data_IF_106316191670
#
_entry.id   IF_106316191670
#
_cell.length_a   1.000
_cell.length_b   1.000
_cell.length_c   1.000
_cell.angle_alpha   90.00
_cell.angle_beta   90.00
_cell.angle_gamma   90.00
#
_symmetry.space_group_name_H-M   'P 1'
#
loop_
_entity.id
_entity.type
_entity.pdbx_description
1 polymer ?
#
# COMPACT_ATOMS: atom_id res chain seq x y z
N UNK A 1 -38.11 1.40 34.25
CA UNK A 1 -38.07 1.19 33.66
C UNK A 1 -36.26 0.75 32.69
N UNK A 2 -35.77 0.09 32.60
CA UNK A 2 -34.85 0.29 32.24
C UNK A 2 -34.35 0.13 30.44
N UNK A 3 -34.33 1.12 29.81
CA UNK A 3 -34.12 1.41 28.46
C UNK A 3 -32.92 0.47 28.03
N UNK A 4 -33.16 -0.82 27.53
CA UNK A 4 -32.16 -1.89 27.27
C UNK A 4 -31.16 -0.79 25.59
N UNK A 5 -30.54 -0.38 25.34
CA UNK A 5 -30.51 0.11 24.12
C UNK A 5 -30.16 -0.96 22.97
N UNK A 6 -31.08 -0.78 22.48
CA UNK A 6 -31.15 -1.96 21.02
C UNK A 6 -30.31 -1.49 20.09
N UNK A 7 -29.33 -0.37 20.30
CA UNK A 7 -28.48 -0.07 19.03
C UNK A 7 -27.42 -0.39 18.31
N UNK A 8 -26.47 -1.00 19.34
CA UNK A 8 -25.34 -1.24 18.34
C UNK A 8 -25.00 -2.51 17.42
N UNK A 9 -26.09 -3.43 17.30
CA UNK A 9 -25.87 -4.19 15.73
C UNK A 9 -26.01 -3.27 14.41
N UNK A 10 -26.86 -2.37 14.68
CA UNK A 10 -26.91 -1.54 13.28
C UNK A 10 -25.88 -0.52 13.26
N UNK A 11 -25.19 0.15 14.17
CA UNK A 11 -23.74 0.98 13.72
C UNK A 11 -22.68 0.01 13.59
N UNK A 12 -22.44 -1.30 13.91
CA UNK A 12 -21.77 -1.54 13.80
C UNK A 12 -21.15 -2.26 12.07
N UNK A 13 -22.54 -2.33 11.26
CA UNK A 13 -22.57 -2.56 9.64
C UNK A 13 -22.39 -0.83 8.84
N UNK A 14 -23.27 -0.21 9.69
CA UNK A 14 -22.80 1.01 9.13
C UNK A 14 -21.37 1.56 9.24
N UNK A 15 -20.29 1.80 10.32
CA UNK A 15 -19.41 1.67 10.08
C UNK A 15 -18.54 0.64 9.39
N UNK A 16 -18.58 -0.36 9.77
CA UNK A 16 -17.53 -1.17 8.88
C UNK A 16 -17.79 -0.63 7.10
N UNK A 17 -18.63 -0.52 6.38
CA UNK A 17 -19.44 0.20 5.30
C UNK A 17 -18.27 1.29 5.36
N UNK A 18 -18.67 2.48 6.17
CA UNK A 18 -18.02 3.31 6.10
C UNK A 18 -16.54 2.98 6.17
N UNK A 19 -15.70 2.75 7.11
CA UNK A 19 -14.62 2.29 6.95
C UNK A 19 -14.12 1.54 5.63
N UNK A 20 -15.05 0.96 4.84
CA UNK A 20 -14.61 -0.03 3.77
C UNK A 20 -14.46 1.19 2.70
N UNK A 21 -15.71 2.09 2.22
CA UNK A 21 -15.89 2.56 1.36
C UNK A 21 -14.18 3.77 0.91
N UNK A 22 -13.63 4.64 2.36
CA UNK A 22 -12.96 4.99 2.75
C UNK A 22 -11.30 4.51 2.74
N UNK A 23 -11.22 2.83 2.28
CA UNK A 23 -10.06 2.24 2.14
C UNK A 23 -10.09 1.09 1.42
N UNK A 24 -11.08 0.95 0.56
CA UNK A 24 -10.86 -0.14 -0.84
C UNK A 24 -11.33 1.01 -2.07
N UNK A 25 -11.36 0.27 -3.04
CA UNK A 25 -11.04 1.23 -4.34
C UNK A 25 -10.32 2.64 -5.08
N UNK A 26 -9.24 2.59 -4.27
CA UNK A 26 -8.65 3.59 -4.32
C UNK A 26 -8.14 3.73 -5.84
N UNK A 27 -7.59 5.01 -6.56
CA UNK A 27 -7.43 5.04 -7.61
C UNK A 27 -5.88 4.50 -7.77
N UNK A 28 -5.92 4.20 -9.44
CA UNK A 28 -4.69 4.04 -9.87
C UNK A 28 -4.20 5.57 -10.57
N UNK A 29 -3.10 6.13 -10.94
CA UNK A 29 -2.22 6.54 -11.68
C UNK A 29 -1.93 6.64 -12.57
N UNK A 30 -1.80 6.87 -13.13
CA UNK A 30 -1.04 6.48 -14.65
C UNK A 30 -0.21 8.02 -15.20
N UNK A 31 0.66 7.81 -14.30
CA UNK A 31 2.31 8.81 -13.90
C UNK A 31 3.09 9.09 -15.62
N UNK A 32 3.09 9.85 -16.47
CA UNK A 32 4.00 10.05 -17.39
C UNK A 32 5.32 10.54 -17.04
N UNK A 33 6.30 9.82 -17.40
CA UNK A 33 7.43 10.14 -17.22
C UNK A 33 8.62 9.73 -18.06
N UNK A 34 9.93 10.67 -18.72
CA UNK A 34 10.81 10.62 -19.31
C UNK A 34 11.79 10.23 -18.39
N UNK A 35 12.57 9.05 -18.26
CA UNK A 35 14.27 8.84 -17.96
C UNK A 35 14.90 8.50 -19.00
N UNK A 36 15.84 9.21 -18.99
CA UNK A 36 17.39 9.24 -19.80
C UNK A 36 17.04 9.27 -21.31
N UNK A 37 15.82 10.53 -21.70
CA UNK A 37 15.56 10.43 -23.13
C UNK A 37 14.21 9.28 -23.26
N UNK A 38 13.95 8.49 -22.38
CA UNK A 38 12.96 7.60 -22.95
C UNK A 38 11.85 7.48 -22.02
N UNK A 39 10.43 8.03 -23.43
CA UNK A 39 9.04 8.12 -22.61
C UNK A 39 8.65 6.97 -22.55
N UNK A 40 7.53 6.89 -20.72
CA UNK A 40 6.92 5.72 -20.31
C UNK A 40 5.89 6.15 -19.52
N UNK A 41 4.82 4.95 -18.99
CA UNK A 41 3.74 5.31 -18.30
C UNK A 41 3.79 4.60 -17.46
N UNK A 42 4.15 5.01 -16.21
CA UNK A 42 4.04 3.80 -15.06
C UNK A 42 2.36 4.07 -14.46
N UNK A 43 1.78 2.90 -14.12
CA UNK A 43 0.59 2.84 -13.23
C UNK A 43 1.07 2.39 -11.80
N UNK A 44 0.29 3.56 -11.01
CA UNK A 44 0.31 3.35 -9.53
C UNK A 44 -0.88 3.23 -8.90
N UNK A 45 -0.91 2.07 -7.70
CA UNK A 45 -2.45 2.01 -7.35
C UNK A 45 -2.22 2.72 -6.08
N UNK A 46 -2.88 3.68 -5.68
CA UNK A 46 -2.84 4.79 -4.45
C UNK A 46 -2.94 4.27 -3.01
N UNK A 47 -2.75 3.02 -2.45
CA UNK A 47 -2.71 2.86 -1.24
C UNK A 47 -3.12 3.17 0.06
N UNK A 48 -1.47 4.40 -0.55
CA UNK A 48 -1.40 5.38 0.64
C UNK A 48 -3.07 6.44 0.89
N UNK A 49 -3.70 5.99 0.30
CA UNK A 49 -5.02 6.79 0.38
C UNK A 49 -5.84 6.37 1.88
N UNK A 50 -5.62 5.55 2.31
CA UNK A 50 -6.54 4.94 3.04
C UNK A 50 -6.26 5.58 4.71
N UNK A 51 -6.97 5.33 5.56
CA UNK A 51 -7.19 5.85 6.69
C UNK A 51 -5.88 6.40 7.40
N UNK A 52 -4.87 5.62 7.83
CA UNK A 52 -3.93 5.72 7.80
C UNK A 52 -3.17 6.07 7.03
N UNK A 53 -3.46 6.02 6.11
CA UNK A 53 -2.31 6.18 4.82
C UNK A 53 -1.17 5.43 4.48
N UNK A 54 -1.19 4.02 5.04
CA UNK A 54 -0.67 2.83 4.52
C UNK A 54 -1.17 2.04 4.28
N UNK A 55 -0.69 0.90 3.02
CA UNK A 55 -1.21 -0.21 2.62
C UNK A 55 -2.19 -1.29 3.77
N UNK A 56 -1.38 -1.11 4.77
CA UNK A 56 -2.17 -2.20 5.80
C UNK A 56 -3.17 -1.58 6.51
N UNK A 57 -3.59 -0.37 6.21
CA UNK A 57 -5.58 -0.23 6.03
C UNK A 57 -6.40 -1.41 5.44
N UNK A 58 -6.03 -1.80 4.69
CA UNK A 58 -7.20 -3.02 4.25
C UNK A 58 -7.02 -4.33 4.97
N UNK A 59 -5.72 -4.69 5.59
CA UNK A 59 -5.50 -5.87 6.56
C UNK A 59 -5.81 -5.62 7.78
N UNK A 60 -5.81 -4.64 8.57
CA UNK A 60 -6.51 -3.96 9.96
C UNK A 60 -8.30 -4.66 9.56
N UNK A 61 -8.68 -3.83 8.37
CA UNK A 61 -10.19 -3.82 7.59
C UNK A 61 -10.51 -5.38 7.84
N UNK A 62 -9.97 -5.91 7.40
CA UNK A 62 -9.90 -6.96 7.20
C UNK A 62 -10.35 -8.23 8.79
N UNK A 63 -9.11 -8.26 9.16
CA UNK A 63 -9.44 -8.25 10.79
C UNK A 63 -10.61 -7.86 11.26
N UNK A 64 -11.33 -6.69 11.00
CA UNK A 64 -11.84 -6.30 12.04
C UNK A 64 -13.43 -6.59 11.75
N UNK A 65 -13.84 -7.37 9.58
CA UNK A 65 -14.12 -8.02 9.48
C UNK A 65 -14.19 -9.79 9.59
N UNK A 66 -13.71 -10.02 9.84
CA UNK A 66 -12.84 -10.94 10.31
C UNK A 66 -13.30 -11.73 11.65
N UNK A 67 -13.17 -11.26 12.79
CA UNK A 67 -13.07 -11.35 13.90
C UNK A 67 -14.86 -10.66 14.52
N UNK A 68 -15.43 -10.23 13.25
CA UNK A 68 -17.08 -8.86 14.18
C UNK A 68 -16.75 -8.58 15.20
N UNK A 69 -15.39 -7.78 15.70
CA UNK A 69 -15.13 -7.41 16.44
C UNK A 69 -16.15 -5.93 16.86
N UNK A 70 -16.73 -5.69 17.86
CA UNK A 70 -17.82 -4.62 18.39
C UNK A 70 -17.01 -3.26 18.36
N UNK A 71 -17.87 -2.65 17.77
CA UNK A 71 -17.11 -1.27 17.34
C UNK A 71 -18.16 -0.03 18.52
N UNK A 72 -17.53 -0.43 19.71
CA UNK A 72 -17.88 0.97 20.86
C UNK A 72 -17.54 1.83 21.57
N UNK A 73 -17.89 2.93 21.19
CA UNK A 73 -17.22 4.20 22.03
C UNK A 73 -16.66 3.90 23.11
N UNK A 74 -15.04 4.63 22.94
CA UNK A 74 -14.15 5.59 23.31
C UNK A 74 -12.25 5.11 24.19
N UNK A 75 -11.68 6.10 23.63
CA UNK A 75 -10.44 6.18 24.52
C UNK A 75 -9.53 6.52 23.37
N UNK A 76 -8.26 7.43 24.04
CA UNK A 76 -6.60 7.69 23.86
C UNK A 76 -5.63 6.89 24.91
N UNK A 77 -4.86 7.10 24.55
CA UNK A 77 -3.67 6.53 23.37
C UNK A 77 -2.26 5.97 23.55
N UNK A 78 -0.89 6.15 22.24
CA UNK A 78 -0.13 6.54 22.24
C UNK A 78 0.79 5.68 21.74
N UNK A 79 2.08 6.09 21.00
CA UNK A 79 3.45 5.48 20.58
C UNK A 79 4.13 4.60 20.13
N UNK A 80 4.97 4.29 18.73
CA UNK A 80 6.07 3.92 18.80
C UNK A 80 6.83 2.55 18.76
N UNK A 81 7.63 1.68 18.14
CA UNK A 81 8.15 2.17 16.79
C UNK A 81 9.30 0.41 16.32
N UNK A 82 8.61 -0.05 15.13
CA UNK A 82 10.06 -0.71 14.47
C UNK A 82 9.53 -2.24 14.46
N UNK A 83 9.84 -2.73 13.20
CA UNK A 83 9.35 -4.16 12.71
C UNK A 83 7.93 -4.58 13.17
N UNK A 84 7.10 -3.62 14.21
CA UNK A 84 5.99 -3.30 14.83
C UNK A 84 4.94 -2.19 13.19
N UNK A 85 5.43 -2.14 11.96
CA UNK A 85 4.77 -1.25 11.25
C UNK A 85 3.68 -1.86 11.13
N UNK A 86 3.57 -3.15 11.17
CA UNK A 86 1.47 -3.62 11.06
C UNK A 86 1.03 -3.52 12.67
N UNK A 87 1.30 -3.77 13.58
CA UNK A 87 1.35 -3.54 15.10
C UNK A 87 0.87 -2.37 15.17
N UNK A 88 1.53 -0.88 14.48
CA UNK A 88 1.59 0.46 14.34
C UNK A 88 0.12 0.91 13.71
N UNK A 89 0.18 0.15 12.35
CA UNK A 89 -0.64 0.47 11.49
C UNK A 89 -2.47 -0.28 12.22
N UNK A 90 -2.19 -1.15 12.38
CA UNK A 90 -3.60 -1.70 13.19
C UNK A 90 -3.62 -0.70 14.75
N UNK A 91 -2.58 -0.40 15.58
CA UNK A 91 -2.61 0.49 16.85
C UNK A 91 -3.02 1.82 16.28
N UNK A 92 -2.21 2.52 15.57
CA UNK A 92 -2.89 3.83 14.85
C UNK A 92 -4.51 3.80 14.21
N UNK A 93 -4.66 2.45 13.77
CA UNK A 93 -6.09 2.81 13.48
C UNK A 93 -7.02 2.71 14.34
N UNK A 94 -6.71 1.35 15.12
CA UNK A 94 -7.48 1.31 16.86
C UNK A 94 -7.37 2.90 17.77
N UNK A 95 -6.11 3.19 17.83
CA UNK A 95 -6.02 4.66 18.61
C UNK A 95 -7.01 5.58 18.12
N UNK A 96 -6.72 6.10 16.61
CA UNK A 96 -7.62 6.83 15.76
C UNK A 96 -9.42 6.43 16.04
N UNK A 97 -9.91 5.80 15.57
CA UNK A 97 -10.91 4.37 15.98
C UNK A 97 -11.40 5.08 16.96
N UNK A 98 -10.31 4.82 18.47
CA UNK A 98 -10.86 4.94 19.89
C UNK A 98 -10.84 6.53 20.19
N UNK A 99 -10.09 7.38 19.21
CA UNK A 99 -10.11 8.87 19.39
C UNK A 99 -11.45 9.48 19.47
N UNK A 100 -11.83 8.69 17.59
CA UNK A 100 -13.16 9.27 17.72
C UNK A 100 -14.32 8.81 18.05
N UNK A 101 -14.55 7.97 19.09
CA UNK A 101 -14.97 7.55 20.25
C UNK A 101 -15.90 6.09 19.15
N UNK A 102 -15.08 5.45 18.26
CA UNK A 102 -15.51 4.61 17.87
C UNK A 102 -15.03 3.37 18.02
N UNK A 103 -13.97 2.68 18.77
CA UNK A 103 -13.90 1.86 19.41
C UNK A 103 -13.49 1.78 20.96
N UNK A 104 -14.12 0.19 21.77
CA UNK A 104 -13.96 0.29 23.21
C UNK A 104 -12.29 -0.61 23.39
N UNK A 105 -11.55 -0.11 24.61
CA UNK A 105 -9.98 -0.06 24.74
C UNK A 105 -10.01 -1.67 25.19
N UNK A 106 -11.51 -2.36 25.77
CA UNK A 106 -10.89 -4.43 25.90
C UNK A 106 -10.90 -4.71 24.49
N UNK A 107 -11.85 -4.13 23.13
CA UNK A 107 -11.86 -5.05 22.49
C UNK A 107 -10.55 -4.51 21.40
N UNK A 108 -10.22 -3.41 21.81
CA UNK A 108 -8.98 -3.57 20.94
C UNK A 108 -7.66 -4.30 21.90
N UNK A 109 -7.30 -4.33 23.25
CA UNK A 109 -6.87 -5.39 23.92
C UNK A 109 -7.08 -6.83 23.36
N UNK A 110 -8.19 -7.17 23.28
CA UNK A 110 -8.24 -8.59 22.85
C UNK A 110 -8.05 -8.76 21.42
N UNK A 111 -8.28 -7.82 21.05
CA UNK A 111 -8.01 -7.76 19.09
C UNK A 111 -6.26 -8.43 19.30
N UNK A 112 -5.57 -7.11 19.93
CA UNK A 112 -4.06 -7.26 20.04
C UNK A 112 -3.42 -8.49 20.63
N UNK A 113 -4.01 -9.31 21.48
CA UNK A 113 -3.71 -10.27 22.15
C UNK A 113 -4.55 -11.59 21.45
N UNK A 114 -5.09 -11.48 19.98
CA UNK A 114 -5.44 -12.77 19.21
C UNK A 114 -4.51 -12.29 18.19
N UNK A 115 -4.27 -10.84 17.57
CA UNK A 115 -2.95 -11.38 16.98
C UNK A 115 -1.75 -11.49 16.70
N UNK A 116 -1.57 -11.78 18.15
CA UNK A 116 -0.38 -12.16 18.62
C UNK A 116 0.14 -13.79 18.63
N UNK A 117 -1.11 -14.46 18.26
CA UNK A 117 -1.15 -15.70 18.22
C UNK A 117 -0.74 -16.56 16.92
N UNK A 118 -0.62 -15.62 16.03
CA UNK A 118 -0.59 -15.93 14.11
C UNK A 118 0.92 -16.03 14.09
N UNK A 119 1.65 -17.10 13.61
CA UNK A 119 2.94 -17.06 13.22
C UNK A 119 2.96 -16.24 12.13
N UNK A 120 4.50 -16.42 11.85
CA UNK A 120 4.98 -15.22 10.47
C UNK A 120 4.31 -15.48 9.18
N UNK A 121 4.21 -16.97 8.64
CA UNK A 121 3.74 -17.71 7.66
C UNK A 121 2.00 -17.52 7.49
N UNK A 122 1.34 -17.39 8.44
CA UNK A 122 -0.09 -17.22 8.70
C UNK A 122 -0.31 -15.84 8.57
N UNK A 123 0.92 -14.74 9.03
CA UNK A 123 0.56 -13.52 8.64
C UNK A 123 0.73 -13.09 6.98
N UNK A 124 1.83 -13.92 6.52
CA UNK A 124 2.00 -13.58 5.00
C UNK A 124 0.74 -14.75 4.30
N UNK A 125 0.47 -15.48 4.65
CA UNK A 125 -0.80 -15.82 3.81
C UNK A 125 -2.52 -15.30 3.96
N UNK A 126 -2.37 -14.42 4.86
CA UNK A 126 -3.54 -13.17 5.26
C UNK A 126 -2.90 -12.25 4.28
N UNK A 127 -1.88 -11.30 4.39
CA UNK A 127 -1.48 -10.56 3.70
C UNK A 127 -1.98 -11.01 1.99
N UNK A 128 -1.60 -11.73 1.73
CA UNK A 128 -1.70 -12.91 0.24
C UNK A 128 -2.86 -12.28 0.18
N UNK A 129 -3.89 -13.25 0.89
CA UNK A 129 -5.10 -12.93 1.01
C UNK A 129 -5.85 -11.72 0.42
N UNK A 130 -5.62 -11.01 1.04
CA UNK A 130 -6.26 -9.36 1.72
C UNK A 130 -5.85 -8.44 -0.24
N UNK A 131 -4.63 -8.58 -0.66
CA UNK A 131 -4.37 -8.13 -1.48
C UNK A 131 -4.71 -8.54 -2.25
N UNK A 132 -4.53 -9.51 -2.79
CA UNK A 132 -5.01 -10.38 -3.72
C UNK A 132 -6.75 -10.71 -4.12
N UNK A 133 -7.37 -10.06 -2.72
CA UNK A 133 -9.52 -10.36 -3.03
C UNK A 133 -9.43 -8.93 -3.25
N UNK A 134 -8.31 -7.74 -2.87
CA UNK A 134 -8.64 -6.30 -2.88
C UNK A 134 -7.76 -5.24 -3.98
N UNK A 135 -6.73 -5.27 -3.22
CA UNK A 135 -5.81 -4.42 -4.64
C UNK A 135 -5.62 -4.94 -5.56
N UNK A 136 -5.20 -6.00 -5.96
CA UNK A 136 -4.97 -6.54 -7.08
C UNK A 136 -6.75 -6.95 -7.77
N UNK A 137 -7.61 -7.20 -7.11
CA UNK A 137 -8.62 -6.81 -7.97
C UNK A 137 -9.01 -6.22 -8.61
N UNK A 138 -9.30 -4.55 -7.47
CA UNK A 138 -9.65 -3.43 -7.97
C UNK A 138 -8.67 -2.77 -8.90
N UNK A 139 -7.25 -3.17 -9.02
CA UNK A 139 -6.11 -2.85 -9.96
C UNK A 139 -6.27 -3.35 -11.43
N UNK A 140 -6.60 -4.65 -11.48
CA UNK A 140 -6.94 -5.60 -13.13
C UNK A 140 -8.40 -4.77 -13.32
N UNK A 141 -9.37 -5.11 -12.39
CA UNK A 141 -11.07 -3.85 -13.31
C UNK A 141 -10.45 -3.12 -13.50
N UNK A 142 -10.05 -1.78 -12.55
CA UNK A 142 -9.84 -0.33 -13.07
C UNK A 142 -8.81 -0.27 -14.56
N UNK A 143 -7.94 -0.76 -14.67
CA UNK A 143 -7.11 -1.35 -16.19
C UNK A 143 -7.67 -1.96 -17.34
N UNK A 144 -8.59 -2.64 -16.83
CA UNK A 144 -9.38 -3.81 -17.68
C UNK A 144 -10.25 -2.87 -18.45
N UNK A 145 -10.63 -2.18 -17.48
CA UNK A 145 -12.50 -1.21 -18.14
C UNK A 145 -11.26 -0.24 -19.14
N UNK A 146 -10.15 0.44 -18.85
CA UNK A 146 -9.19 1.32 -19.96
C UNK A 146 -8.96 0.45 -21.10
N UNK A 147 -9.34 -0.92 -21.19
CA UNK A 147 -8.70 -2.24 -22.47
C UNK A 147 -6.68 -1.96 -22.10
N UNK A 148 -6.50 -1.97 -20.81
CA UNK A 148 -4.90 -1.86 -20.22
C UNK A 148 -4.78 -3.16 -19.72
N UNK A 149 -3.68 -4.02 -20.00
CA UNK A 149 -3.49 -5.39 -19.44
C UNK A 149 -1.96 -5.12 -18.78
N UNK A 150 -1.98 -5.53 -18.16
CA UNK A 150 -0.52 -5.41 -16.79
C UNK A 150 0.16 -6.56 -17.17
N UNK A 151 1.38 -5.86 -17.74
CA UNK A 151 2.66 -7.08 -17.70
C UNK A 151 3.68 -7.43 -16.99
N UNK A 152 3.83 -6.27 -15.73
CA UNK A 152 5.12 -6.28 -14.86
C UNK A 152 3.97 -6.48 -13.81
N UNK A 153 4.00 -6.79 -12.31
CA UNK A 153 4.38 -5.93 -11.11
C UNK A 153 5.26 -5.93 -10.49
N UNK A 154 5.76 -4.30 -10.07
CA UNK A 154 6.52 -4.49 -9.31
C UNK A 154 6.56 -4.02 -7.79
N UNK A 155 7.42 -4.32 -6.66
CA UNK A 155 7.33 -4.24 -5.34
C UNK A 155 8.84 -4.17 -4.71
N UNK A 156 9.04 -3.21 -3.62
CA UNK A 156 10.21 -3.76 -2.43
C UNK A 156 9.50 -4.71 -1.31
N UNK A 157 10.36 -5.28 -0.53
CA UNK A 157 10.19 -6.19 -0.07
C UNK A 157 9.08 -6.32 1.44
N UNK A 158 8.90 -4.49 2.20
CA UNK A 158 8.21 -4.07 2.99
C UNK A 158 6.60 -5.07 2.80
N UNK A 159 6.38 -5.33 1.64
CA UNK A 159 4.95 -5.93 1.12
C UNK A 159 5.14 -7.49 0.12
N UNK A 160 6.40 -8.38 1.00
CA UNK A 160 6.04 -9.55 0.48
C UNK A 160 5.00 -10.38 -0.29
N UNK A 161 4.24 -10.43 0.68
CA UNK A 161 2.91 -10.66 0.63
C UNK A 161 2.03 -9.83 -0.67
N UNK A 162 2.38 -8.55 -0.96
CA UNK A 162 2.28 -8.01 -2.37
C UNK A 162 2.65 -9.21 -3.68
N UNK A 163 3.84 -9.10 -3.90
CA UNK A 163 4.45 -9.92 -4.85
C UNK A 163 3.91 -11.26 -4.74
N UNK A 164 3.64 -12.09 -3.48
CA UNK A 164 2.57 -13.25 -3.89
C UNK A 164 1.71 -13.07 -4.25
N UNK A 165 0.49 -12.11 -3.51
CA UNK A 165 -0.71 -11.62 -3.66
C UNK A 165 -0.86 -11.46 -5.68
N UNK A 166 0.22 -10.93 -6.45
CA UNK A 166 0.38 -10.05 -7.52
C UNK A 166 0.73 -11.18 -8.09
N UNK A 167 1.06 -12.21 -8.20
CA UNK A 167 1.74 -13.63 -8.87
C UNK A 167 -0.03 -14.27 -9.05
N UNK A 168 -0.18 -14.75 -7.41
CA UNK A 168 -1.57 -15.51 -7.80
C UNK A 168 -2.61 -14.60 -8.30
N UNK A 169 -2.90 -13.68 -8.12
CA UNK A 169 -3.87 -12.99 -8.59
C UNK A 169 -4.04 -12.51 -10.67
N UNK A 170 -2.51 -11.99 -10.88
CA UNK A 170 -2.42 -12.03 -12.13
C UNK A 170 -1.87 -13.30 -12.71
N UNK A 171 -1.53 -14.14 -12.29
CA UNK A 171 -1.21 -15.19 -13.06
C UNK A 171 -2.22 -16.07 -13.28
N UNK A 172 -3.45 -16.21 -12.44
CA UNK A 172 -4.75 -16.34 -12.73
C UNK A 172 -5.13 -15.92 -13.89
N UNK A 173 -5.43 -14.97 -14.39
CA UNK A 173 -5.64 -13.94 -15.45
C UNK A 173 -4.55 -13.47 -17.15
N UNK A 174 -3.10 -13.76 -16.53
CA UNK A 174 -2.27 -13.50 -17.42
C UNK A 174 -1.35 -14.54 -17.08
N UNK A 175 -1.13 -15.96 -17.87
CA UNK A 175 0.07 -16.73 -17.72
C UNK A 175 1.24 -16.36 -17.71
N UNK A 176 1.74 -14.76 -18.28
CA UNK A 176 3.54 -14.00 -18.50
C UNK A 176 3.47 -13.00 -17.77
N UNK A 177 2.75 -12.63 -16.58
CA UNK A 177 2.93 -11.61 -15.95
C UNK A 177 4.90 -11.67 -15.30
N UNK A 178 5.10 -10.25 -15.22
CA UNK A 178 6.36 -10.10 -14.37
C UNK A 178 6.39 -10.12 -13.02
N UNK A 179 7.42 -10.11 -12.50
CA UNK A 179 7.10 -9.90 -11.27
C UNK A 179 8.80 -9.25 -10.87
N UNK A 180 8.92 -7.99 -10.78
CA UNK A 180 9.96 -6.75 -10.01
C UNK A 180 10.38 -7.15 -8.58
N UNK A 181 11.19 -7.57 -8.13
CA UNK A 181 11.58 -6.89 -6.66
C UNK A 181 12.49 -6.32 -6.48
N UNK A 182 12.34 -5.13 -5.45
CA UNK A 182 13.38 -3.56 -5.12
C UNK A 182 14.15 -3.94 -4.00
N UNK A 183 15.43 -4.06 -4.12
CA UNK A 183 16.40 -3.76 -2.99
C UNK A 183 17.02 -2.27 -2.97
N UNK A 184 17.05 -1.98 -1.59
CA UNK A 184 17.54 -1.15 -1.26
C UNK A 184 18.56 -0.99 0.28
N UNK A 185 19.39 -0.61 0.87
CA UNK A 185 20.09 -0.31 1.91
C UNK A 185 19.00 -0.73 3.42
N UNK A 186 18.03 0.01 3.30
CA UNK A 186 16.58 0.23 4.21
C UNK A 186 15.69 -1.46 4.56
N UNK A 187 16.38 -2.27 3.46
CA UNK A 187 15.76 -3.44 3.42
C UNK A 187 16.41 -4.36 3.04
N UNK A 188 17.45 -5.04 3.93
CA UNK A 188 18.27 -5.78 4.22
C UNK A 188 17.74 -7.44 4.56
N UNK A 189 18.38 -8.56 3.72
CA UNK A 189 18.11 -10.01 3.46
C UNK A 189 17.23 -10.41 2.66
N UNK A 190 17.36 -10.90 1.90
CA UNK A 190 16.95 -12.19 0.63
C UNK A 190 15.90 -13.20 1.03
N UNK A 191 14.60 -12.60 0.81
CA UNK A 191 13.50 -13.54 0.01
C UNK A 191 13.27 -14.78 -0.65
N UNK A 192 13.38 -15.59 -0.55
CA UNK A 192 12.96 -16.80 -2.07
C UNK A 192 11.60 -16.49 -2.55
N UNK A 193 11.48 -15.59 -3.19
CA UNK A 193 10.64 -15.21 -3.94
C UNK A 193 11.21 -14.74 -5.24
N UNK A 194 10.74 -15.84 -6.30
CA UNK A 194 11.06 -16.22 -7.44
C UNK A 194 10.82 -15.03 -8.29
N UNK A 195 11.30 -13.86 -8.63
CA UNK A 195 11.04 -12.74 -9.28
C UNK A 195 11.88 -13.08 -10.23
N UNK A 196 11.10 -12.43 -11.89
CA UNK A 196 11.69 -12.12 -13.03
C UNK A 196 12.82 -11.02 -12.67
N UNK A 197 12.35 -9.48 -12.30
CA UNK A 197 13.34 -8.33 -12.66
C UNK A 197 14.12 -8.18 -10.95
N UNK A 198 14.88 -7.40 -11.11
CA UNK A 198 15.51 -6.80 -9.91
C UNK A 198 16.44 -5.74 -9.92
N UNK A 199 15.86 -4.88 -8.99
CA UNK A 199 16.78 -3.33 -9.14
C UNK A 199 17.08 -3.08 -7.71
N UNK A 200 18.42 -2.78 -7.64
CA UNK A 200 18.53 -1.71 -6.48
C UNK A 200 18.69 -0.22 -6.27
N UNK A 201 18.46 0.28 -5.38
CA UNK A 201 17.55 1.91 -5.47
C UNK A 201 18.42 2.22 -4.35
N UNK A 202 19.11 3.18 -4.36
CA UNK A 202 19.99 4.21 -3.35
C UNK A 202 19.01 4.98 -2.72
N UNK A 203 19.74 5.32 -1.47
CA UNK A 203 18.72 6.43 -0.55
C UNK A 203 18.78 7.76 -0.76
N UNK A 204 19.91 7.97 -1.38
CA UNK A 204 19.97 9.65 -2.00
C UNK A 204 18.79 9.76 -3.45
N UNK A 205 18.84 8.59 -4.21
CA UNK A 205 17.72 8.19 -5.09
C UNK A 205 16.00 8.62 -4.50
N UNK A 206 16.02 7.71 -3.10
CA UNK A 206 14.52 7.67 -3.09
C UNK A 206 14.15 8.82 -2.65
N UNK A 207 15.21 9.53 -1.85
CA UNK A 207 14.97 11.50 -1.44
C UNK A 207 14.82 12.14 -2.07
N UNK A 208 15.31 11.95 -3.22
CA UNK A 208 15.40 13.26 -4.73
C UNK A 208 13.67 12.13 -5.50
N UNK A 209 13.20 11.63 -5.11
CA UNK A 209 12.33 10.64 -5.58
C UNK A 209 10.48 11.53 -4.73
N UNK A 210 11.18 11.35 -3.71
CA UNK A 210 9.75 12.30 -2.71
C UNK A 210 9.44 13.55 -2.85
N UNK A 211 11.25 14.08 -2.86
CA UNK A 211 11.30 15.50 -3.47
C UNK A 211 10.52 15.12 -5.06
N UNK A 212 10.55 15.26 -6.26
CA UNK A 212 10.32 15.45 -7.15
C UNK A 212 8.71 14.93 -7.35
N UNK A 213 8.33 13.66 -6.31
CA UNK A 213 6.98 14.16 -6.55
C UNK A 213 5.98 14.89 -5.66
N UNK A 214 6.61 15.43 -4.50
CA UNK A 214 5.87 16.46 -4.11
C UNK A 214 5.88 18.07 -4.95
N UNK A 215 6.74 18.15 -5.21
CA UNK A 215 7.01 19.41 -6.54
C UNK A 215 6.48 19.84 -7.64
N UNK A 216 6.92 18.34 -8.30
CA UNK A 216 6.12 18.23 -9.91
C UNK A 216 4.60 17.75 -9.88
N UNK A 217 4.65 16.88 -9.18
CA UNK A 217 3.18 16.10 -9.33
C UNK A 217 2.30 16.95 -7.78
N UNK A 218 2.49 17.11 -6.99
CA UNK A 218 2.14 17.80 -5.76
C UNK A 218 1.66 16.46 -4.68
N UNK A 219 1.87 15.44 -4.87
CA UNK A 219 1.79 14.05 -4.11
C UNK A 219 3.06 13.75 -2.49
N UNK A 220 2.23 13.93 -1.98
CA UNK A 220 3.47 13.73 -0.71
C UNK A 220 3.27 11.91 -0.53
N UNK A 221 4.69 11.39 -0.67
CA UNK A 221 4.76 9.51 -0.75
C UNK A 221 5.82 9.66 0.08
N UNK A 222 5.60 8.32 0.85
CA UNK A 222 6.90 7.53 1.81
C UNK A 222 7.54 7.27 0.89
N UNK A 223 9.17 6.65 1.65
CA UNK A 223 10.43 6.15 0.66
C UNK A 223 10.29 4.40 0.50
N UNK A 224 9.41 3.66 0.35
CA UNK A 224 8.56 2.32 -0.24
C UNK A 224 8.36 2.65 -0.92
N UNK A 225 7.10 3.63 -1.47
CA UNK A 225 6.81 4.29 -2.31
C UNK A 225 7.40 4.84 -3.13
N UNK A 226 8.47 5.50 -3.00
CA UNK A 226 9.46 5.89 -3.91
C UNK A 226 10.34 5.18 -4.24
N UNK A 227 10.75 4.16 -3.60
CA UNK A 227 11.65 2.79 -3.77
C UNK A 227 10.73 2.08 -5.69
N UNK A 228 9.70 2.15 -4.99
CA UNK A 228 8.37 1.38 -5.62
C UNK A 228 8.25 1.84 -6.99
N UNK A 229 8.23 3.15 -6.98
CA UNK A 229 7.96 4.21 -8.34
C UNK A 229 9.36 3.93 -9.29
N UNK A 230 10.86 4.16 -8.58
CA UNK A 230 12.10 4.32 -9.76
C UNK A 230 12.94 3.11 -9.52
N UNK A 231 12.17 1.88 -9.40
CA UNK A 231 12.74 0.54 -9.41
C UNK A 231 11.89 0.19 -10.59
N UNK A 232 10.39 0.59 -10.53
CA UNK A 232 9.44 0.46 -12.08
C UNK A 232 10.32 1.11 -12.90
N UNK A 233 10.28 2.29 -12.76
CA UNK A 233 10.73 3.16 -13.65
C UNK A 233 12.30 2.68 -14.38
N UNK A 234 13.23 2.48 -13.51
CA UNK A 234 14.48 1.59 -14.25
C UNK A 234 14.02 -0.05 -14.84
N UNK A 235 13.92 -0.85 -14.08
CA UNK A 235 12.98 -1.77 -14.87
C UNK A 235 12.31 -1.84 -16.23
N UNK A 236 10.90 -0.88 -16.49
CA UNK A 236 10.30 -0.95 -17.32
C UNK A 236 11.44 -0.27 -19.06
N UNK A 237 12.19 1.02 -18.09
CA UNK A 237 12.81 1.81 -18.94
C UNK A 237 14.42 0.35 -20.26
N UNK A 238 14.82 -0.18 -18.88
CA UNK A 238 15.92 -1.16 -19.39
C UNK A 238 16.45 -3.07 -19.36
N UNK A 239 15.10 -3.12 -18.66
CA UNK A 239 14.73 -4.41 -18.97
C UNK A 239 13.33 -4.88 -19.38
N UNK A 240 12.03 -4.26 -19.55
CA UNK A 240 10.99 -4.55 -20.26
C UNK A 240 10.49 -3.17 -21.12
N UNK A 241 11.07 -2.88 -21.89
CA UNK A 241 10.82 -1.67 -22.99
C UNK A 241 9.63 -1.48 -23.29
N UNK A 242 8.54 -0.86 -23.40
CA UNK A 242 7.35 -0.78 -24.15
C UNK A 242 6.39 -1.65 -23.28
N UNK A 243 6.37 -2.61 -22.13
CA UNK A 243 6.05 -3.37 -21.60
C UNK A 243 4.59 -2.26 -20.23
N UNK A 244 3.59 -2.78 -19.79
CA UNK A 244 2.86 -2.16 -18.61
C UNK A 244 3.48 -2.29 -17.23
N UNK A 245 3.90 -1.45 -16.90
CA UNK A 245 4.35 -1.76 -15.48
C UNK A 245 3.09 -1.24 -14.02
N UNK A 246 2.76 -2.17 -13.02
CA UNK A 246 2.28 -1.74 -12.16
C UNK A 246 2.86 -1.40 -10.92
N UNK A 247 2.66 -0.73 -10.04
CA UNK A 247 3.48 -0.79 -8.48
C UNK A 247 2.02 -0.15 -7.50
N UNK A 248 2.74 0.12 -6.14
CA UNK A 248 1.79 0.82 -5.23
C UNK A 248 2.16 1.74 -4.50
N UNK A 249 1.86 2.84 -4.17
CA UNK A 249 2.19 3.97 -3.20
C UNK A 249 1.47 3.54 -2.07
N UNK A 250 2.68 3.16 -1.21
CA UNK A 250 2.09 1.74 0.26
C UNK A 250 2.06 2.49 1.05
N UNK A 251 3.00 3.83 1.39
CA UNK A 251 3.27 4.78 2.60
C UNK A 251 3.26 6.21 1.98
N UNK A 252 2.73 7.20 3.43
CA UNK A 252 3.10 8.67 2.87
C UNK A 252 3.93 9.17 4.44
N UNK A 253 4.97 9.80 4.21
CA UNK A 253 5.71 9.70 5.43
C UNK A 253 5.94 11.74 5.58
N UNK A 254 6.01 12.37 7.05
CA UNK A 254 6.48 13.27 7.24
C UNK A 254 7.88 13.62 6.98
N UNK A 255 8.35 14.86 6.91
CA UNK A 255 9.97 15.40 6.59
C UNK A 255 10.67 15.43 7.61
N UNK A 256 10.07 14.88 9.53
CA UNK A 256 11.09 15.08 10.27
C UNK A 256 11.97 13.17 10.01
N UNK A 257 10.79 12.22 9.31
CA UNK A 257 11.42 11.38 9.22
C UNK A 257 12.00 10.99 7.90
N UNK A 258 11.97 11.59 6.57
CA UNK A 258 12.75 11.60 5.78
C UNK A 258 14.49 12.56 5.76
N UNK A 259 14.38 13.32 6.78
CA UNK A 259 15.54 13.78 7.01
C UNK A 259 16.11 12.86 7.95
N UNK A 260 15.85 12.12 8.87
CA UNK A 260 16.62 11.26 9.67
C UNK A 260 17.06 9.61 8.62
N UNK A 261 16.06 9.48 7.71
CA UNK A 261 16.58 8.22 6.95
C UNK A 261 18.12 8.41 5.91
N UNK A 262 18.13 9.73 5.78
CA UNK A 262 19.29 10.53 4.45
C UNK A 262 20.61 11.06 4.98
N UNK A 263 20.15 12.03 6.06
CA UNK A 263 21.14 13.15 6.70
C UNK A 263 21.42 13.72 5.54
N UNK A 264 22.86 14.46 5.52
CA UNK A 264 23.03 15.89 5.09
C UNK A 264 24.10 14.84 3.42
N UNK A 265 23.85 13.92 3.38
CA UNK A 265 24.66 13.20 2.16
C UNK A 265 24.71 12.91 0.95
N UNK A 266 23.05 13.90 0.93
CA UNK A 266 22.06 13.52 -0.60
C UNK A 266 22.09 15.16 -1.28
N UNK A 267 22.78 16.17 -1.12
CA UNK A 267 22.53 17.02 -1.79
C UNK A 267 23.41 17.29 -3.00
N UNK A 268 24.35 17.06 -3.20
CA UNK A 268 25.41 16.96 -4.42
C UNK A 268 24.83 15.46 -4.47
N UNK A 269 23.59 14.69 -4.91
CA UNK A 269 23.56 13.71 -5.43
C UNK A 269 22.52 13.90 -6.59
N UNK A 270 22.99 13.81 -7.85
CA UNK A 270 22.80 13.68 -8.97
C UNK A 270 22.01 12.71 -9.41
N UNK A 271 20.24 12.83 -9.68
CA UNK A 271 19.93 11.70 -10.06
C UNK A 271 20.13 12.10 -11.61
N UNK A 272 19.82 10.72 -12.23
CA UNK A 272 20.11 10.80 -13.97
C UNK A 272 18.90 11.85 -14.48
N UNK A 273 18.71 11.53 -15.43
CA UNK A 273 17.90 12.67 -16.31
C UNK A 273 16.42 11.93 -15.99
N UNK A 274 15.76 12.68 -14.92
CA UNK A 274 14.24 12.25 -14.95
C UNK A 274 13.10 13.07 -14.40
N UNK A 275 12.10 13.22 -15.28
CA UNK A 275 10.82 14.26 -15.33
C UNK A 275 9.68 13.66 -15.39
N UNK A 276 9.01 13.96 -14.85
CA UNK A 276 7.46 13.93 -14.73
C UNK A 276 6.60 14.87 -15.18
N UNK A 277 5.79 14.02 -16.58
CA UNK A 277 5.16 15.39 -17.23
C UNK A 277 4.05 15.14 -16.88
N UNK A 278 3.58 15.01 -15.27
CA UNK A 278 2.01 14.64 -14.95
C UNK A 278 1.54 13.10 -14.91
N UNK A 279 0.35 13.06 -14.63
CA UNK A 279 -0.70 12.09 -14.28
C UNK A 279 -1.46 12.57 -14.49
N UNK A 280 -2.64 11.59 -15.13
CA UNK A 280 -3.62 11.02 -14.95
C UNK A 280 -4.66 9.95 -14.04
N UNK A 281 -6.05 10.22 -13.64
CA UNK A 281 -6.64 9.02 -12.04
C UNK A 281 -6.91 8.24 -13.28
N UNK A 282 -7.50 7.05 -13.22
CA UNK A 282 -7.86 5.89 -12.91
C UNK A 282 -8.70 5.83 -12.10
N UNK A 283 -9.98 6.62 -12.04
CA UNK A 283 -10.98 6.10 -10.65
C UNK A 283 -10.96 4.94 -10.26
N UNK A 284 -11.43 5.15 -8.88
CA UNK A 284 -12.04 4.15 -8.02
C UNK A 284 -13.26 3.52 -8.86
N UNK A 285 -13.50 2.18 -9.93
CA UNK A 285 -14.86 1.69 -10.62
C UNK A 285 -16.16 1.32 -9.35
N UNK A 286 -16.99 1.68 -9.80
CA UNK A 286 -18.44 1.97 -9.36
C UNK A 286 -18.47 0.08 -8.81
N UNK A 287 -18.38 -0.69 -9.53
CA UNK A 287 -18.53 -2.27 -9.35
C UNK A 287 -18.00 -3.39 -8.78
N UNK A 288 -17.77 -3.47 -7.09
CA UNK A 288 -17.34 -4.66 -6.68
C UNK A 288 -18.17 -5.07 -5.09
N UNK A 289 -18.81 -3.98 -4.74
CA UNK A 289 -19.38 -4.10 -3.35
C UNK A 289 -20.22 -4.37 -3.52
N UNK A 290 -21.12 -5.01 -4.79
CA UNK A 290 -22.51 -5.20 -4.49
C UNK A 290 -22.62 -6.91 -4.38
N UNK A 291 -20.95 -7.58 -4.11
CA UNK A 291 -20.79 -9.40 -4.40
C UNK A 291 -20.23 -9.41 -3.72
N UNK A 292 -20.24 -9.18 -1.88
CA UNK A 292 -19.59 -9.71 -1.12
C UNK A 292 -20.72 -9.32 0.03
#
# INVERSE_FOLDING_TARGET
MRFKAQTSKYHDRFLVSYLHDITFNTPIFAINYNYNGREGVLYVKQENAGITGQVNDRIALYWLKRFKTTISANCLPQYFQGDEFMKCSLDALLDRLSRDNEINALDSFLLKDRLRQYSESEWEDIMEEVHCSMTFQEAYHQLLFQGIQVDAFVSSRVNDGMLAAAKKYFGAKSQNIKLGYITNELVSSFVNIAADLYQEIGNCEITKIISFFRTQLGLNIGPVSASNILGSIKMQTTQLQGSVFLTTLVDRQDDAWISQLVGDRCDTYHMPDLVFAGYSVIPATESAVSLL
#
